data_IF_284510190543
#
_entry.id   IF_284510190543
#
_cell.length_a   1.000
_cell.length_b   1.000
_cell.length_c   1.000
_cell.angle_alpha   90.00
_cell.angle_beta   90.00
_cell.angle_gamma   90.00
#
_symmetry.space_group_name_H-M   'P 1'
#
loop_
_entity.id
_entity.type
_entity.pdbx_description
1 polymer ?
#
# COMPACT_ATOMS: atom_id res chain seq x y z
N UNK A 1 19.59 13.17 -42.21
CA UNK A 1 18.60 13.90 -40.85
C UNK A 1 19.78 14.37 -39.95
N UNK A 2 19.48 15.60 -39.90
CA UNK A 2 20.33 16.67 -38.86
C UNK A 2 20.26 15.78 -37.74
N UNK A 3 21.11 15.17 -37.10
CA UNK A 3 21.59 14.53 -35.59
C UNK A 3 22.00 15.40 -34.66
N UNK A 4 21.07 16.54 -33.90
CA UNK A 4 21.12 17.22 -33.08
C UNK A 4 22.06 16.46 -31.98
N UNK A 5 23.18 16.89 -31.81
CA UNK A 5 23.72 16.27 -30.40
C UNK A 5 24.04 17.30 -29.22
N UNK A 6 22.95 17.31 -28.10
CA UNK A 6 23.13 17.83 -27.01
C UNK A 6 24.02 17.85 -25.94
N UNK A 7 25.12 18.69 -25.81
CA UNK A 7 25.90 18.58 -24.45
C UNK A 7 24.99 18.32 -23.54
N UNK A 8 25.34 17.68 -22.30
CA UNK A 8 25.14 17.03 -21.08
C UNK A 8 24.78 18.45 -20.32
N UNK A 9 25.21 19.44 -20.49
CA UNK A 9 24.45 20.90 -19.90
C UNK A 9 23.47 21.00 -19.99
N UNK A 10 23.34 20.72 -20.83
CA UNK A 10 21.96 21.30 -21.68
C UNK A 10 20.28 20.07 -21.56
N UNK A 11 21.20 18.66 -20.77
CA UNK A 11 20.24 17.69 -20.75
C UNK A 11 19.14 18.07 -20.14
N UNK A 12 18.91 18.42 -18.54
CA UNK A 12 17.91 18.73 -17.94
C UNK A 12 17.01 19.95 -18.58
N UNK A 13 17.36 20.51 -19.54
CA UNK A 13 16.60 21.92 -19.91
C UNK A 13 15.96 21.16 -21.55
N UNK A 14 16.21 20.37 -21.92
CA UNK A 14 15.74 19.37 -22.93
C UNK A 14 14.69 18.35 -22.31
N UNK A 15 15.31 17.69 -21.39
CA UNK A 15 14.39 17.06 -20.65
C UNK A 15 12.76 17.59 -20.49
N UNK A 16 13.17 19.45 -19.60
CA UNK A 16 12.06 19.91 -19.55
C UNK A 16 11.22 20.17 -20.69
N UNK A 17 11.73 20.87 -21.89
CA UNK A 17 11.08 21.06 -22.94
C UNK A 17 10.55 20.20 -23.64
N UNK A 18 11.10 18.60 -23.32
CA UNK A 18 10.38 17.45 -23.58
C UNK A 18 8.98 16.99 -22.91
N UNK A 19 9.09 16.95 -21.73
CA UNK A 19 7.71 16.93 -21.12
C UNK A 19 7.11 17.87 -20.90
N UNK A 20 7.33 19.36 -21.04
CA UNK A 20 6.16 20.47 -21.51
C UNK A 20 5.70 20.27 -23.06
N UNK A 21 6.30 19.69 -24.08
CA UNK A 21 5.84 19.80 -25.60
C UNK A 21 4.59 18.25 -24.90
N UNK A 22 4.69 16.85 -24.20
CA UNK A 22 4.22 16.59 -23.86
C UNK A 22 2.65 16.46 -22.75
N UNK A 23 2.77 17.26 -22.05
CA UNK A 23 1.73 17.32 -21.00
C UNK A 23 1.81 19.35 -20.39
N UNK A 24 1.82 19.77 -21.30
CA UNK A 24 1.90 21.42 -20.81
C UNK A 24 1.53 21.64 -19.40
N UNK A 25 0.43 21.28 -18.79
CA UNK A 25 0.01 21.37 -17.67
C UNK A 25 0.91 20.47 -16.60
N UNK A 26 1.63 20.06 -16.80
CA UNK A 26 2.60 18.48 -16.00
C UNK A 26 2.72 19.76 -15.05
N UNK A 27 3.95 20.68 -15.00
CA UNK A 27 4.33 21.52 -13.94
C UNK A 27 3.08 22.70 -13.14
N UNK A 28 2.22 22.57 -13.23
CA UNK A 28 1.08 23.05 -12.88
C UNK A 28 0.33 21.96 -11.52
N UNK A 29 0.43 21.40 -11.85
CA UNK A 29 -0.30 20.06 -10.93
C UNK A 29 0.64 20.13 -9.42
N UNK A 30 -0.12 19.57 -8.41
CA UNK A 30 0.18 19.27 -7.31
C UNK A 30 0.63 18.02 -7.06
N UNK A 31 2.13 17.93 -6.53
CA UNK A 31 2.43 16.02 -6.76
C UNK A 31 2.17 16.06 -4.82
N UNK A 32 1.55 14.66 -4.64
CA UNK A 32 1.38 14.41 -3.45
C UNK A 32 2.76 12.92 -3.20
N UNK A 33 3.58 12.80 -2.14
CA UNK A 33 4.30 11.87 -2.25
C UNK A 33 4.18 10.73 -1.25
N UNK A 34 3.92 9.49 -1.11
CA UNK A 34 3.55 8.69 0.20
C UNK A 34 4.93 7.23 0.05
N UNK A 35 5.69 7.38 1.11
CA UNK A 35 7.03 6.00 1.77
C UNK A 35 6.58 5.16 2.33
N UNK A 36 7.09 4.22 2.48
CA UNK A 36 6.80 3.43 4.04
C UNK A 36 7.37 1.58 3.80
N UNK A 37 7.24 0.95 4.74
CA UNK A 37 6.91 -0.29 4.04
C UNK A 37 5.96 -0.44 3.72
N UNK A 38 4.74 -0.12 4.62
CA UNK A 38 3.28 -0.52 4.67
C UNK A 38 2.23 0.18 4.57
N UNK A 39 1.01 0.38 4.01
CA UNK A 39 -0.23 1.44 4.15
C UNK A 39 0.31 1.76 3.06
N UNK A 40 1.51 2.46 2.05
CA UNK A 40 1.64 3.45 1.21
C UNK A 40 0.39 3.07 0.12
N UNK A 41 -0.16 2.41 -0.34
CA UNK A 41 -1.89 2.02 -1.43
C UNK A 41 -2.53 2.74 -0.64
N UNK A 42 -2.64 2.26 0.30
CA UNK A 42 -3.96 3.00 1.49
C UNK A 42 -4.14 4.03 1.83
N UNK A 43 -2.97 4.60 2.18
CA UNK A 43 -2.96 6.07 2.30
C UNK A 43 -3.00 6.91 1.31
N UNK A 44 -2.49 6.74 -0.20
CA UNK A 44 -2.81 7.39 -1.52
C UNK A 44 -4.13 7.20 -1.91
N UNK A 45 -4.83 6.09 -1.61
CA UNK A 45 -6.21 5.74 -2.28
C UNK A 45 -6.71 6.68 -1.84
N UNK A 46 -7.20 6.80 0.02
CA UNK A 46 -7.73 7.11 0.98
C UNK A 46 -7.31 9.05 0.60
N UNK A 47 -5.79 9.66 0.68
CA UNK A 47 -5.52 10.78 -0.19
C UNK A 47 -6.20 11.26 -1.00
N UNK A 48 -6.23 10.08 -2.48
CA UNK A 48 -6.80 10.51 -3.59
C UNK A 48 -8.49 10.92 -3.18
N UNK A 49 -9.35 10.04 -2.93
CA UNK A 49 -10.56 10.10 -2.74
C UNK A 49 -10.90 11.23 -1.30
N UNK A 50 -9.93 11.91 -0.58
CA UNK A 50 -9.79 12.85 0.34
C UNK A 50 -10.22 14.83 -0.72
N UNK A 51 -9.24 14.52 -1.99
CA UNK A 51 -8.80 15.57 -2.92
C UNK A 51 -10.10 15.47 -3.96
N UNK A 52 -10.20 14.40 -4.01
CA UNK A 52 -11.66 13.80 -5.21
C UNK A 52 -11.19 13.98 -6.64
N UNK A 53 -12.64 14.62 -7.38
CA UNK A 53 -12.54 13.94 -9.07
C UNK A 53 -11.04 14.69 -10.15
N UNK A 54 -10.49 16.15 -9.07
CA UNK A 54 -9.78 17.12 -9.75
C UNK A 54 -8.25 15.98 -9.20
N UNK A 55 -8.29 15.17 -8.50
CA UNK A 55 -7.04 14.21 -8.58
C UNK A 55 -7.19 12.93 -8.78
N UNK A 56 -5.77 12.09 -8.97
CA UNK A 56 -5.74 11.02 -9.93
C UNK A 56 -4.25 10.62 -8.88
N UNK A 57 -4.73 8.95 -8.65
CA UNK A 57 -3.49 8.02 -8.14
C UNK A 57 -2.98 6.90 -8.49
N UNK A 58 -1.56 7.22 -8.62
CA UNK A 58 -0.21 6.50 -9.49
C UNK A 58 -0.09 5.55 -8.48
N UNK A 59 0.16 4.34 -8.66
CA UNK A 59 0.66 3.11 -7.68
C UNK A 59 0.51 2.07 -8.13
N UNK A 60 0.45 1.24 -6.75
CA UNK A 60 0.39 -0.47 -6.96
C UNK A 60 -0.77 -1.40 -7.64
N UNK A 61 -2.38 -0.30 -7.42
CA UNK A 61 -3.35 -0.28 -8.01
C UNK A 61 -3.47 0.46 -8.98
N UNK A 62 -4.16 -0.02 -10.28
CA UNK A 62 -4.26 1.15 -11.40
C UNK A 62 -5.51 1.01 -11.66
N UNK A 63 -6.44 2.17 -10.66
CA UNK A 63 -7.91 2.50 -11.03
C UNK A 63 -8.29 3.10 -11.98
N UNK A 64 -7.54 3.81 -12.92
CA UNK A 64 -7.97 4.45 -14.08
C UNK A 64 -7.24 3.47 -15.31
N UNK A 65 -6.42 2.60 -15.12
CA UNK A 65 -5.78 1.98 -16.40
C UNK A 65 -5.05 2.60 -16.68
N UNK A 66 -4.30 3.26 -16.16
CA UNK A 66 -2.73 4.42 -16.77
C UNK A 66 -1.89 3.70 -17.02
N UNK A 67 -1.56 2.32 -16.81
CA UNK A 67 -0.30 1.08 -17.33
C UNK A 67 -0.74 0.81 -18.52
N UNK A 68 -1.51 0.57 -18.98
CA UNK A 68 -1.98 0.21 -20.22
C UNK A 68 -1.55 0.68 -21.28
N UNK A 69 -1.56 2.22 -20.97
CA UNK A 69 -1.14 3.71 -21.75
C UNK A 69 0.58 2.96 -22.15
N UNK A 70 0.94 3.11 -21.36
CA UNK A 70 2.34 2.80 -21.70
C UNK A 70 3.25 1.78 -22.39
N UNK A 71 2.65 0.40 -21.83
CA UNK A 71 2.86 -0.67 -22.94
C UNK A 71 4.45 -1.73 -21.95
N UNK A 72 4.56 -0.87 -20.92
CA UNK A 72 5.73 -1.19 -19.81
C UNK A 72 5.38 -1.68 -19.00
N UNK A 73 6.08 -2.04 -17.92
CA UNK A 73 6.14 -3.43 -16.75
C UNK A 73 5.43 -2.17 -15.62
N UNK A 74 4.05 -2.67 -15.04
CA UNK A 74 3.54 -1.98 -14.14
C UNK A 74 4.09 -1.95 -12.82
N UNK A 75 5.15 -0.98 -12.25
CA UNK A 75 6.29 -0.42 -11.27
C UNK A 75 4.47 0.66 -10.09
N UNK A 76 5.14 0.26 -9.20
CA UNK A 76 4.46 0.64 -8.18
C UNK A 76 4.79 2.12 -8.36
N UNK A 77 6.14 2.59 -8.98
CA UNK A 77 5.98 3.87 -9.19
C UNK A 77 6.97 4.19 -10.58
N UNK A 78 6.09 4.27 -11.54
CA UNK A 78 6.84 5.00 -13.23
C UNK A 78 7.77 5.74 -13.33
N UNK A 79 8.41 5.86 -13.92
CA UNK A 79 9.36 6.70 -14.60
C UNK A 79 8.66 7.88 -14.41
N UNK A 80 10.05 9.03 -14.52
CA UNK A 80 9.13 10.71 -14.94
C UNK A 80 8.38 10.68 -15.84
N UNK A 81 8.93 9.84 -17.44
CA UNK A 81 8.83 10.12 -19.00
C UNK A 81 7.31 9.39 -18.78
N UNK A 82 7.61 8.32 -18.14
CA UNK A 82 6.02 7.49 -18.28
C UNK A 82 4.75 8.29 -17.18
N UNK A 83 5.15 9.04 -16.50
CA UNK A 83 4.26 9.47 -15.42
C UNK A 83 3.37 10.37 -16.28
N UNK A 84 4.52 11.42 -16.99
CA UNK A 84 3.99 12.76 -17.92
C UNK A 84 3.41 12.26 -18.78
N UNK A 85 3.45 10.91 -19.61
CA UNK A 85 2.56 10.42 -20.31
C UNK A 85 1.73 9.91 -20.48
N UNK A 86 1.15 9.08 -18.83
CA UNK A 86 0.38 8.66 -18.54
C UNK A 86 -0.56 9.71 -18.42
N UNK A 87 -0.32 11.16 -17.67
CA UNK A 87 -0.98 11.99 -17.63
C UNK A 87 -1.51 12.97 -18.59
N UNK A 88 -0.81 12.92 -19.79
CA UNK A 88 -1.40 13.14 -21.03
C UNK A 88 -2.16 12.61 -21.09
N UNK A 89 -2.73 11.64 -21.32
CA UNK A 89 -3.62 10.42 -21.74
C UNK A 89 -4.98 10.34 -20.84
N UNK A 90 -5.24 11.02 -19.73
CA UNK A 90 -6.36 11.40 -18.89
C UNK A 90 -6.70 12.61 -19.55
N UNK A 91 -8.25 12.03 -19.82
CA UNK A 91 -9.56 12.33 -20.22
C UNK A 91 -10.31 13.45 -19.33
N UNK A 92 -9.82 14.04 -18.23
CA UNK A 92 -9.81 14.86 -17.51
C UNK A 92 -9.09 15.79 -16.74
N UNK A 93 -9.67 16.89 -16.11
CA UNK A 93 -9.19 18.25 -15.57
C UNK A 93 -8.41 17.18 -14.20
N UNK A 94 -7.01 17.36 -13.97
CA UNK A 94 -6.42 16.61 -12.75
C UNK A 94 -5.61 17.88 -12.33
N UNK A 95 -6.01 18.55 -11.30
CA UNK A 95 -5.35 19.74 -10.38
C UNK A 95 -3.94 18.55 -9.76
N UNK A 96 -4.48 17.71 -8.72
CA UNK A 96 -3.58 16.82 -8.30
C UNK A 96 -3.15 15.73 -8.05
N UNK A 97 -2.16 15.01 -8.04
CA UNK A 97 -1.59 13.29 -8.75
C UNK A 97 -0.82 13.28 -6.98
N UNK A 98 -1.37 12.17 -6.49
CA UNK A 98 -1.38 11.43 -5.60
C UNK A 98 0.08 9.99 -5.71
N UNK A 99 1.02 9.63 -5.40
CA UNK A 99 2.06 8.78 -6.07
C UNK A 99 2.38 7.89 -4.78
N UNK A 100 2.47 6.52 -5.00
CA UNK A 100 2.98 6.07 -4.00
C UNK A 100 4.46 5.84 -4.59
N UNK A 101 5.69 6.35 -3.68
CA UNK A 101 6.82 6.18 -3.89
C UNK A 101 7.63 5.29 -2.96
N UNK A 102 8.11 4.08 -4.11
CA UNK A 102 9.16 2.81 -3.65
C UNK A 102 10.35 3.44 -3.20
N UNK A 103 11.37 2.34 -1.98
CA UNK A 103 12.62 2.98 -1.83
C UNK A 103 13.38 2.87 -3.42
N UNK A 104 12.42 1.62 -4.02
CA UNK A 104 13.53 1.68 -5.40
C UNK A 104 13.88 2.59 -5.89
N UNK A 105 12.07 3.10 -6.53
CA UNK A 105 12.01 4.60 -7.14
C UNK A 105 13.09 5.80 -6.48
N UNK A 106 13.42 5.97 -4.99
CA UNK A 106 14.34 6.69 -4.56
C UNK A 106 15.32 6.36 -5.37
N UNK A 107 15.79 5.40 -4.87
CA UNK A 107 17.24 5.30 -4.89
C UNK A 107 17.61 4.90 -6.28
N UNK A 108 16.88 4.70 -7.69
CA UNK A 108 17.09 4.64 -8.55
C UNK A 108 16.68 6.20 -9.59
N UNK A 109 16.61 7.27 -8.64
CA UNK A 109 16.39 8.53 -9.24
C UNK A 109 15.03 8.56 -9.96
N UNK A 110 13.73 7.43 -10.63
CA UNK A 110 12.91 7.78 -11.17
C UNK A 110 12.08 8.95 -11.16
N UNK A 111 11.86 9.31 -10.36
CA UNK A 111 10.98 10.79 -10.26
C UNK A 111 12.21 12.15 -9.98
N UNK A 112 13.73 11.98 -10.66
CA UNK A 112 14.26 13.21 -10.37
C UNK A 112 14.14 14.46 -11.04
N UNK A 113 13.92 15.21 -10.65
CA UNK A 113 13.43 16.42 -10.77
C UNK A 113 11.74 16.81 -11.20
N UNK A 114 11.14 15.64 -9.99
CA UNK A 114 9.90 16.35 -9.35
C UNK A 114 9.62 16.70 -8.16
N UNK A 115 8.60 17.50 -7.78
CA UNK A 115 8.96 18.09 -6.44
C UNK A 115 7.22 18.24 -6.12
N UNK A 116 7.09 17.54 -5.03
CA UNK A 116 6.08 17.35 -3.71
C UNK A 116 5.75 18.64 -3.19
N UNK A 117 4.62 18.68 -3.09
CA UNK A 117 3.59 19.87 -2.43
C UNK A 117 3.71 19.19 -0.45
N UNK A 118 3.15 17.73 -0.57
CA UNK A 118 3.74 17.26 0.59
C UNK A 118 3.82 15.41 0.52
N UNK A 119 4.65 15.54 1.25
CA UNK A 119 4.93 13.95 1.23
C UNK A 119 4.44 13.41 3.02
N UNK A 120 4.32 11.75 2.65
CA UNK A 120 4.12 10.97 3.72
C UNK A 120 4.81 9.77 4.01
N UNK A 121 5.00 9.76 5.48
CA UNK A 121 6.03 8.44 5.65
C UNK A 121 5.20 7.74 7.09
N UNK A 122 4.78 6.59 5.97
CA UNK A 122 4.16 5.56 6.95
C UNK A 122 4.62 4.82 7.88
N UNK A 123 5.85 3.48 7.74
CA UNK A 123 6.42 2.93 8.92
C UNK A 123 7.70 2.35 8.10
N UNK A 124 8.36 1.87 8.58
CA UNK A 124 9.37 1.04 8.59
C UNK A 124 9.71 -0.25 9.20
N UNK A 125 9.66 -1.63 8.50
CA UNK A 125 9.53 -2.87 8.87
C UNK A 125 10.32 -3.41 7.93
N UNK A 126 11.08 -4.56 8.31
CA UNK A 126 11.84 -5.46 7.30
C UNK A 126 11.37 -5.94 6.41
N UNK A 127 11.66 -5.34 5.11
CA UNK A 127 11.42 -6.07 3.34
C UNK A 127 12.66 -5.50 2.30
N UNK A 128 12.63 -5.64 1.43
CA UNK A 128 13.62 -5.51 0.48
C UNK A 128 14.81 -5.27 0.76
N UNK A 129 15.27 -6.23 1.46
CA UNK A 129 16.89 -6.31 2.12
C UNK A 129 17.77 -7.18 0.44
N UNK A 130 17.08 -8.13 0.11
CA UNK A 130 17.38 -8.70 -1.20
C UNK A 130 18.03 -7.35 -2.35
N UNK A 131 17.43 -6.27 -1.70
CA UNK A 131 18.18 -5.06 -2.81
C UNK A 131 19.02 -3.89 -1.76
N UNK A 132 18.40 -3.42 -0.84
CA UNK A 132 18.69 -2.64 0.30
C UNK A 132 20.15 -3.21 1.36
N UNK A 133 20.71 -4.41 0.91
CA UNK A 133 21.43 -5.23 2.16
C UNK A 133 20.38 -5.00 3.51
N UNK A 134 20.47 -3.95 4.35
CA UNK A 134 20.46 -3.45 5.71
C UNK A 134 19.07 -2.46 5.83
N UNK A 135 18.77 -2.39 6.81
CA UNK A 135 17.88 -0.92 7.14
C UNK A 135 18.12 0.07 7.35
N UNK A 136 19.18 0.31 7.42
CA UNK A 136 19.69 1.53 7.43
C UNK A 136 19.91 1.96 5.43
N UNK A 137 20.14 1.15 4.78
CA UNK A 137 20.69 1.78 3.86
C UNK A 137 18.81 1.82 2.70
N UNK A 138 17.99 0.81 3.52
CA UNK A 138 16.38 1.12 3.05
C UNK A 138 15.66 2.28 3.35
N UNK A 139 16.33 2.63 4.94
CA UNK A 139 15.95 3.49 5.52
C UNK A 139 16.35 5.22 4.84
N UNK A 140 17.55 5.13 4.87
CA UNK A 140 18.11 5.96 3.61
C UNK A 140 17.32 6.07 2.58
N UNK A 141 17.54 4.89 1.68
CA UNK A 141 16.68 5.47 0.55
C UNK A 141 15.21 6.06 0.46
N UNK A 142 14.71 5.98 1.32
CA UNK A 142 13.17 6.53 1.87
C UNK A 142 13.44 7.57 2.52
N UNK A 143 14.23 7.94 2.69
CA UNK A 143 14.65 9.51 3.08
C UNK A 143 14.87 10.49 2.23
N UNK A 144 15.44 10.22 1.21
CA UNK A 144 15.63 11.04 0.09
C UNK A 144 14.11 11.92 -0.36
N UNK A 145 12.88 11.01 -0.06
CA UNK A 145 11.89 11.89 -0.67
C UNK A 145 11.32 13.33 -0.10
N UNK A 146 11.85 13.15 1.76
CA UNK A 146 11.68 14.32 2.49
C UNK A 146 12.62 15.39 2.43
N UNK A 147 13.61 15.29 1.30
CA UNK A 147 15.13 16.88 1.53
C UNK A 147 14.07 17.80 0.75
N UNK A 148 14.30 18.81 0.92
CA UNK A 148 13.47 20.25 0.65
C UNK A 148 13.74 20.47 -0.92
N UNK A 149 14.75 20.15 -1.59
CA UNK A 149 14.83 19.85 -2.95
C UNK A 149 14.12 18.99 -3.46
N UNK A 150 13.18 18.00 -2.58
CA UNK A 150 12.37 16.73 -2.97
C UNK A 150 10.91 17.18 -2.78
N UNK A 151 10.59 17.62 -1.61
CA UNK A 151 9.70 17.90 -0.93
C UNK A 151 8.94 19.43 -0.09
N UNK A 152 8.20 20.28 0.23
CA UNK A 152 7.59 21.42 0.21
C UNK A 152 8.23 20.82 2.08
N UNK A 153 7.47 20.32 2.15
CA UNK A 153 6.60 19.55 3.85
C UNK A 153 6.17 18.32 3.73
N UNK A 154 6.03 17.52 5.29
CA UNK A 154 5.94 16.14 5.47
C UNK A 154 5.39 15.20 6.53
N UNK A 155 4.64 14.80 5.91
CA UNK A 155 3.74 14.19 7.75
C UNK A 155 4.41 12.79 7.85
N UNK A 156 4.34 12.56 9.33
CA UNK A 156 4.83 11.06 9.55
C UNK A 156 4.30 10.65 10.59
N UNK A 157 4.09 9.20 10.86
CA UNK A 157 3.70 8.67 11.95
C UNK A 157 4.44 8.68 13.14
N UNK A 158 4.36 9.06 14.09
CA UNK A 158 5.59 8.57 15.56
C UNK A 158 5.70 7.41 15.39
N UNK A 159 6.89 7.31 15.68
CA UNK A 159 7.74 6.00 15.89
C UNK A 159 9.12 6.41 15.91
N UNK A 160 10.08 5.09 15.83
CA UNK A 160 11.53 5.06 16.16
C UNK A 160 11.94 5.96 15.04
N UNK A 161 11.49 5.40 13.22
CA UNK A 161 11.91 5.86 11.94
C UNK A 161 11.31 7.68 11.76
N UNK A 162 10.10 7.46 12.21
CA UNK A 162 9.48 8.79 11.73
C UNK A 162 9.98 9.86 13.07
N UNK A 163 10.25 9.51 14.15
CA UNK A 163 10.86 10.78 14.99
C UNK A 163 12.58 10.96 14.09
N UNK A 164 13.21 9.71 13.67
CA UNK A 164 14.80 9.77 13.20
C UNK A 164 14.49 10.76 11.93
N UNK A 165 13.71 10.46 11.14
CA UNK A 165 13.41 11.26 9.65
C UNK A 165 12.90 12.39 10.13
N UNK A 166 12.44 12.69 11.12
CA UNK A 166 12.00 14.75 11.37
C UNK A 166 13.25 15.40 12.05
N UNK A 167 14.05 14.50 12.98
CA UNK A 167 15.55 14.33 13.15
C UNK A 167 16.09 15.69 12.17
N UNK A 168 16.18 14.42 10.96
CA UNK A 168 17.50 14.45 9.35
C UNK A 168 17.00 15.55 9.20
N UNK A 169 15.60 16.05 9.22
CA UNK A 169 15.42 17.22 8.38
C UNK A 169 14.66 18.34 9.07
N UNK A 170 14.78 18.71 9.94
CA UNK A 170 15.19 20.37 10.99
C UNK A 170 13.83 20.25 11.66
N UNK A 171 13.08 18.88 12.14
CA UNK A 171 11.83 18.92 12.63
C UNK A 171 10.56 19.99 11.64
N UNK A 172 10.96 19.76 10.54
CA UNK A 172 9.98 20.35 9.73
C UNK A 172 8.60 19.26 9.62
N UNK A 173 8.54 18.51 9.92
CA UNK A 173 7.50 17.24 9.61
C UNK A 173 6.27 17.22 10.65
N UNK A 174 5.17 17.33 10.22
CA UNK A 174 4.19 17.34 11.42
C UNK A 174 3.78 15.52 12.05
N UNK A 175 3.29 15.83 12.78
CA UNK A 175 3.55 14.22 13.37
C UNK A 175 2.09 13.73 14.06
N UNK A 176 1.69 12.42 13.46
CA UNK A 176 0.82 12.06 14.14
C UNK A 176 0.67 11.01 15.51
N UNK A 177 0.68 11.67 16.08
CA UNK A 177 0.04 10.35 17.50
C UNK A 177 -1.03 10.64 18.57
N UNK A 178 -0.49 9.96 19.34
CA UNK A 178 -1.91 9.75 20.93
C UNK A 178 -1.73 11.05 21.33
N UNK A 179 -0.88 11.58 21.37
CA UNK A 179 -0.11 12.41 22.83
C UNK A 179 -0.92 13.96 22.18
N UNK A 180 -0.75 14.83 22.93
CA UNK A 180 -1.23 16.25 23.21
C UNK A 180 0.37 17.11 22.00
N UNK A 181 1.30 16.19 22.19
CA UNK A 181 2.39 17.29 21.82
C UNK A 181 2.40 16.81 20.15
N UNK A 182 1.45 16.25 19.74
CA UNK A 182 1.30 15.38 18.15
C UNK A 182 0.50 16.96 17.45
N UNK A 183 0.88 16.83 16.28
CA UNK A 183 -0.14 18.14 15.51
C UNK A 183 -0.85 17.95 14.90
N UNK A 184 -1.49 16.32 15.21
CA UNK A 184 -2.11 15.38 14.50
C UNK A 184 -2.79 14.22 15.72
N UNK A 185 -3.40 14.87 16.83
CA UNK A 185 -3.62 13.76 18.21
C UNK A 185 -5.18 12.68 17.69
N UNK A 186 -4.52 11.70 17.81
CA UNK A 186 -5.90 10.77 17.52
C UNK A 186 -5.98 10.59 19.38
N UNK A 187 -7.65 10.71 19.50
CA UNK A 187 -7.86 11.11 20.70
C UNK A 187 -8.70 9.54 20.86
N UNK A 188 -9.91 8.81 20.00
CA UNK A 188 -10.15 7.67 20.04
C UNK A 188 -11.14 7.65 18.44
N UNK A 189 -11.34 6.24 18.60
CA UNK A 189 -11.64 5.75 17.06
C UNK A 189 -13.01 4.00 17.63
N UNK A 190 -13.59 3.97 16.66
CA UNK A 190 -14.51 2.68 16.92
C UNK A 190 -14.64 1.63 15.71
N UNK A 191 -15.24 0.93 15.34
CA UNK A 191 -15.45 0.54 14.28
C UNK A 191 -15.89 1.36 13.27
N UNK A 192 -16.68 2.54 13.67
CA UNK A 192 -17.42 3.51 12.60
C UNK A 192 -17.31 4.74 13.25
N UNK A 193 -16.57 5.15 13.70
CA UNK A 193 -16.34 6.39 14.23
C UNK A 193 -14.71 6.60 14.32
N UNK A 194 -14.29 7.83 14.51
CA UNK A 194 -13.34 8.84 14.63
C UNK A 194 -13.47 9.86 15.24
N UNK A 195 -12.33 9.90 16.59
CA UNK A 195 -12.07 11.60 17.10
C UNK A 195 -10.79 11.85 17.02
N UNK A 196 -10.51 12.79 16.39
CA UNK A 196 -8.99 13.34 16.55
C UNK A 196 -8.82 14.79 16.33
N UNK A 197 -7.97 15.58 17.12
CA UNK A 197 -7.51 16.71 17.17
C UNK A 197 -6.55 17.01 15.64
N UNK A 198 -6.49 18.25 14.87
CA UNK A 198 -5.72 18.73 14.19
C UNK A 198 -5.56 20.17 14.01
N UNK A 199 -4.00 20.87 14.53
CA UNK A 199 -4.13 22.17 14.45
C UNK A 199 -4.89 23.05 15.77
N UNK A 200 -5.44 22.14 16.76
CA UNK A 200 -6.50 22.75 17.43
C UNK A 200 -7.67 22.61 16.94
N UNK A 201 -8.40 21.86 15.84
CA UNK A 201 -9.21 21.95 15.45
C UNK A 201 -9.83 20.54 15.79
N UNK A 202 -10.87 20.17 16.42
CA UNK A 202 -11.32 19.09 17.24
C UNK A 202 -12.38 18.36 15.74
N UNK A 203 -12.19 17.41 15.18
CA UNK A 203 -13.08 16.03 14.18
C UNK A 203 -13.24 15.22 14.60
N UNK A 204 -14.49 15.31 14.69
CA UNK A 204 -15.43 13.89 15.11
C UNK A 204 -16.22 13.56 14.19
N UNK A 205 -16.37 12.09 13.42
CA UNK A 205 -17.10 12.02 11.97
C UNK A 205 -17.54 10.60 12.27
N UNK A 206 -18.00 9.86 11.31
CA UNK A 206 -18.48 8.25 11.07
C UNK A 206 -17.04 8.35 9.78
N UNK A 207 -16.31 6.91 10.20
CA UNK A 207 -15.50 6.50 9.45
C UNK A 207 -15.75 4.74 9.39
N UNK A 208 -15.77 4.38 8.43
CA UNK A 208 -16.42 2.88 8.15
C UNK A 208 -15.14 1.87 7.17
N UNK A 209 -13.54 2.73 7.51
CA UNK A 209 -12.58 1.59 7.10
C UNK A 209 -12.34 0.66 7.57
N UNK A 210 -11.76 -0.50 7.64
CA UNK A 210 -11.09 -1.54 8.15
C UNK A 210 -10.03 -2.29 7.97
N UNK A 211 -9.56 -2.74 8.73
CA UNK A 211 -7.93 -3.36 8.95
C UNK A 211 -6.85 -2.69 9.91
N UNK A 212 -5.72 -3.87 10.07
CA UNK A 212 -4.91 -2.71 10.58
C UNK A 212 -3.91 -1.59 10.44
N UNK A 213 -3.35 -0.89 10.90
CA UNK A 213 -3.14 0.35 10.84
C UNK A 213 -4.32 1.23 10.05
N UNK A 214 -5.14 0.93 9.87
CA UNK A 214 -6.24 1.67 8.66
C UNK A 214 -6.39 3.18 9.46
N UNK A 215 -6.57 3.63 10.41
CA UNK A 215 -6.64 4.64 11.36
C UNK A 215 -5.71 5.51 10.92
N UNK A 216 -4.42 5.25 11.29
CA UNK A 216 -2.93 5.99 11.31
C UNK A 216 -3.01 6.12 9.36
N UNK A 217 -3.56 4.90 8.91
CA UNK A 217 -2.95 5.11 7.21
C UNK A 217 -4.51 6.56 6.81
N UNK A 218 -5.05 6.39 7.27
CA UNK A 218 -6.28 7.87 7.65
C UNK A 218 -6.00 8.75 7.84
N UNK A 219 -5.62 8.84 8.88
CA UNK A 219 -4.96 10.29 9.66
C UNK A 219 -3.82 10.75 9.01
N UNK A 220 -2.86 9.64 8.55
CA UNK A 220 -1.78 10.53 7.04
C UNK A 220 -2.22 11.14 6.03
N UNK A 221 -3.25 10.27 5.05
CA UNK A 221 -3.75 10.64 4.26
C UNK A 221 -4.66 12.21 4.66
N UNK A 222 -5.94 12.22 5.54
CA UNK A 222 -6.24 13.49 5.82
C UNK A 222 -5.24 14.59 6.83
N UNK A 223 -3.91 14.42 7.43
CA UNK A 223 -2.57 15.44 7.54
C UNK A 223 -2.69 15.75 6.28
N UNK A 224 -2.01 15.05 5.19
CA UNK A 224 -1.06 15.50 3.78
C UNK A 224 -2.54 16.49 3.37
N UNK A 225 -3.73 16.30 3.25
CA UNK A 225 -4.65 17.44 2.38
C UNK A 225 -4.81 18.72 2.80
N UNK A 226 -5.13 18.19 4.60
CA UNK A 226 -5.23 19.50 5.19
C UNK A 226 -3.68 20.82 5.02
N UNK A 227 -2.93 19.83 5.39
CA UNK A 227 -1.77 21.16 5.95
C UNK A 227 -1.07 20.65 4.44
N UNK A 228 -1.24 20.55 3.19
CA UNK A 228 -1.19 21.35 1.77
C UNK A 228 -1.71 22.59 1.50
N UNK A 229 -2.80 22.88 1.98
CA UNK A 229 -3.68 23.62 1.92
C UNK A 229 -4.76 23.47 0.34
N UNK A 230 -4.76 22.45 0.34
CA UNK A 230 -5.51 22.39 -1.30
C UNK A 230 -7.24 21.58 -1.30
N UNK A 231 -7.45 21.27 0.61
CA UNK A 231 -8.47 21.80 0.55
C UNK A 231 -9.05 22.41 1.88
N UNK A 232 -10.60 22.86 2.19
CA UNK A 232 -10.61 23.46 3.32
C UNK A 232 -10.70 22.32 4.32
N UNK A 233 -10.93 22.66 5.61
CA UNK A 233 -10.87 21.46 6.71
C UNK A 233 -12.60 21.01 6.65
N UNK A 234 -13.22 21.61 6.08
CA UNK A 234 -14.67 21.56 5.92
C UNK A 234 -15.39 20.73 4.83
N UNK A 235 -14.67 20.63 3.59
CA UNK A 235 -14.55 19.71 2.89
C UNK A 235 -14.39 18.17 3.52
N UNK A 236 -12.98 18.22 3.15
CA UNK A 236 -11.83 17.04 4.32
C UNK A 236 -13.58 16.26 5.25
N UNK A 237 -13.52 16.97 5.94
CA UNK A 237 -15.20 16.66 7.21
C UNK A 237 -15.97 15.62 5.91
N UNK A 238 -16.41 16.40 5.53
CA UNK A 238 -17.52 15.93 4.68
C UNK A 238 -17.45 14.54 3.85
N UNK A 239 -15.97 14.41 3.49
CA UNK A 239 -15.51 13.13 2.72
C UNK A 239 -15.50 12.05 3.76
N UNK A 240 -15.23 12.53 4.77
CA UNK A 240 -14.82 11.25 5.73
C UNK A 240 -15.41 9.73 5.49
N UNK A 241 -17.11 10.19 5.80
CA UNK A 241 -17.84 9.30 5.81
C UNK A 241 -17.85 8.79 4.67
N UNK A 242 -17.69 9.35 3.42
CA UNK A 242 -17.75 8.42 1.79
C UNK A 242 -16.55 7.26 1.80
N UNK A 243 -15.29 7.21 2.21
CA UNK A 243 -14.40 6.84 2.27
C UNK A 243 -14.58 5.13 2.46
N UNK A 244 -13.51 4.93 1.52
CA UNK A 244 -13.45 3.04 1.40
C UNK A 244 -12.14 2.45 1.27
N UNK A 245 -12.35 1.28 1.71
CA UNK A 245 -10.79 0.64 1.67
C UNK A 245 -10.67 0.57 0.42
N UNK A 246 -9.44 0.19 -0.01
CA UNK A 246 -9.08 0.07 -1.85
C UNK A 246 -9.18 -1.69 -2.06
N UNK A 247 -8.90 -1.46 -2.68
CA UNK A 247 -9.48 -2.82 -3.75
C UNK A 247 -8.40 -4.12 -3.06
N UNK A 248 -8.65 -5.14 -2.18
CA UNK A 248 -7.50 -6.05 -1.80
C UNK A 248 -6.67 -5.41 -0.44
N UNK A 249 -7.23 -4.31 -0.12
CA UNK A 249 -6.86 -4.20 1.25
C UNK A 249 -7.74 -4.46 2.06
N UNK A 250 -7.48 -5.23 3.40
CA UNK A 250 -8.58 -5.74 3.49
C UNK A 250 -10.35 -5.76 3.47
N UNK A 251 -10.40 -6.08 2.00
CA UNK A 251 -11.55 -6.05 1.27
C UNK A 251 -12.38 -6.89 2.13
N UNK A 252 -14.01 -6.47 3.08
CA UNK A 252 -14.42 -7.74 3.87
C UNK A 252 -15.51 -7.64 2.73
N UNK A 253 -15.85 -9.20 2.39
CA UNK A 253 -16.84 -10.08 1.76
C UNK A 253 -17.94 -11.30 2.75
N UNK A 254 -19.28 -10.17 2.85
CA UNK A 254 -19.90 -10.44 4.07
C UNK A 254 -20.40 -12.07 3.69
N UNK A 255 -20.54 -13.26 4.02
CA UNK A 255 -20.82 -14.36 4.05
C UNK A 255 -22.07 -15.08 5.06
N UNK A 256 -22.90 -15.49 4.79
CA UNK A 256 -23.83 -16.42 6.16
C UNK A 256 -22.92 -17.24 6.98
N UNK A 257 -22.12 -17.79 6.46
CA UNK A 257 -21.50 -18.71 7.17
C UNK A 257 -20.32 -18.21 7.84
N UNK A 258 -19.52 -16.79 7.88
CA UNK A 258 -18.99 -15.92 8.20
C UNK A 258 -17.93 -15.06 7.33
N UNK A 259 -17.80 -13.53 7.58
CA UNK A 259 -17.08 -12.87 6.61
C UNK A 259 -15.61 -13.51 6.05
N UNK A 260 -15.45 -12.73 4.98
CA UNK A 260 -14.12 -12.97 4.42
C UNK A 260 -13.47 -12.20 3.80
N UNK A 261 -12.05 -12.14 4.34
CA UNK A 261 -11.75 -10.58 3.73
C UNK A 261 -9.72 -11.23 3.39
N UNK A 262 -10.04 -10.68 2.08
CA UNK A 262 -9.13 -10.27 1.07
C UNK A 262 -8.05 -9.66 1.62
N UNK A 263 -6.91 -9.91 1.37
CA UNK A 263 -5.72 -8.50 1.63
C UNK A 263 -4.48 -8.81 1.47
N UNK A 264 -3.59 -8.00 0.89
CA UNK A 264 -2.42 -8.09 0.22
C UNK A 264 -1.05 -8.18 1.34
N UNK A 265 -1.59 -8.38 2.68
CA UNK A 265 -0.48 -8.90 3.42
C UNK A 265 0.09 -10.26 2.77
N UNK A 266 1.63 -9.65 2.64
CA UNK A 266 2.53 -10.23 2.25
C UNK A 266 3.65 -10.81 3.25
N UNK A 267 4.19 -10.52 4.09
CA UNK A 267 5.02 -10.15 5.04
C UNK A 267 4.78 -10.51 6.40
N UNK A 268 6.01 -10.83 7.36
CA UNK A 268 5.93 -11.58 8.91
C UNK A 268 4.74 -10.85 9.23
N UNK A 269 5.38 -9.56 9.93
CA UNK A 269 4.84 -8.22 10.27
C UNK A 269 3.03 -8.10 10.12
N UNK A 270 2.77 -7.96 8.55
CA UNK A 270 1.55 -7.87 8.16
C UNK A 270 0.80 -8.43 8.20
N UNK A 271 1.20 -10.20 8.16
CA UNK A 271 0.27 -11.40 8.32
C UNK A 271 -0.19 -11.43 9.62
N UNK A 272 1.23 -10.98 10.85
CA UNK A 272 0.39 -10.99 11.90
C UNK A 272 -0.32 -10.14 12.64
N UNK A 273 -0.08 -8.95 12.52
CA UNK A 273 -0.80 -7.52 12.13
C UNK A 273 -2.41 -7.97 11.42
N UNK A 274 -2.99 -8.22 10.58
CA UNK A 274 -4.15 -8.81 10.08
C UNK A 274 -4.46 -9.85 10.72
N UNK A 275 -4.25 -11.03 11.44
CA UNK A 275 -4.63 -12.14 12.16
C UNK A 275 -5.07 -10.96 13.52
N UNK A 276 -4.48 -10.76 14.21
CA UNK A 276 -4.55 -10.44 15.74
C UNK A 276 -5.47 -9.31 15.23
N UNK A 277 -5.33 -8.08 14.82
CA UNK A 277 -6.69 -7.37 14.54
C UNK A 277 -8.08 -7.83 14.24
N UNK A 278 -7.68 -8.90 12.85
CA UNK A 278 -9.38 -9.65 12.95
C UNK A 278 -9.94 -10.46 13.82
N UNK A 279 -8.98 -10.87 14.83
CA UNK A 279 -9.81 -12.01 16.02
C UNK A 279 -10.15 -10.76 16.53
N UNK A 280 -9.69 -9.45 17.33
CA UNK A 280 -10.02 -8.60 18.25
C UNK A 280 -11.62 -8.21 17.47
N UNK A 281 -11.18 -8.04 15.85
CA UNK A 281 -12.47 -7.10 15.54
C UNK A 281 -13.64 -8.25 15.55
N UNK A 282 -13.26 -9.47 15.72
CA UNK A 282 -15.23 -10.16 15.17
C UNK A 282 -15.14 -11.09 16.07
N UNK A 283 -14.18 -11.19 17.30
CA UNK A 283 -14.31 -11.99 18.58
C UNK A 283 -14.49 -13.41 17.85
N UNK A 284 -13.82 -13.67 16.83
CA UNK A 284 -14.07 -15.16 16.42
C UNK A 284 -12.91 -15.81 15.64
N UNK A 285 -12.53 -17.72 15.70
CA UNK A 285 -11.96 -18.06 15.31
C UNK A 285 -11.07 -17.41 13.81
N UNK A 286 -9.98 -18.13 13.55
CA UNK A 286 -9.74 -17.34 12.19
C UNK A 286 -8.62 -18.38 11.43
N UNK A 287 -9.23 -18.43 9.95
CA UNK A 287 -8.97 -19.71 9.30
C UNK A 287 -7.61 -18.41 8.43
N UNK A 288 -6.47 -19.04 7.83
CA UNK A 288 -6.10 -18.32 7.44
C UNK A 288 -5.52 -19.13 5.99
N UNK A 289 -5.90 -18.15 4.43
CA UNK A 289 -4.94 -18.70 3.60
C UNK A 289 -3.57 -17.99 3.10
N UNK A 290 -2.94 -18.60 2.68
CA UNK A 290 -1.71 -17.65 2.14
C UNK A 290 -0.76 -18.67 1.55
N UNK A 291 0.56 -17.77 0.96
CA UNK A 291 1.47 -18.36 0.29
C UNK A 291 2.52 -17.30 0.38
N UNK A 292 3.67 -17.86 -0.41
CA UNK A 292 5.01 -16.51 -0.42
C UNK A 292 5.22 -16.43 -2.26
N UNK A 293 5.72 -15.41 -2.33
CA UNK A 293 6.45 -15.22 -3.89
C UNK A 293 7.59 -16.27 -4.06
N UNK A 294 7.96 -16.80 -5.09
CA UNK A 294 9.20 -17.18 -5.65
C UNK A 294 9.82 -16.06 -6.64
N UNK A 295 11.32 -16.64 -6.33
CA UNK A 295 12.35 -15.52 -6.71
C UNK A 295 11.85 -14.06 -6.08
N UNK A 296 12.04 -14.17 -4.82
CA UNK A 296 11.97 -13.06 -3.88
C UNK A 296 12.96 -13.35 -2.73
N UNK A 297 12.84 -12.48 -1.71
CA UNK A 297 13.57 -12.79 -0.16
C UNK A 297 13.21 -14.22 0.64
N UNK A 298 13.89 -15.21 0.48
CA UNK A 298 13.26 -16.59 1.10
C UNK A 298 13.78 -16.42 3.04
N UNK A 299 14.32 -15.45 3.12
CA UNK A 299 14.71 -15.16 4.55
C UNK A 299 13.59 -15.42 5.30
N UNK A 300 12.31 -14.77 4.81
CA UNK A 300 10.87 -14.60 5.12
C UNK A 300 9.99 -15.19 5.34
N UNK A 301 10.22 -16.38 4.85
CA UNK A 301 9.13 -17.56 4.55
C UNK A 301 8.89 -17.99 5.68
N UNK A 302 10.28 -18.90 6.04
CA UNK A 302 9.81 -19.34 7.84
C UNK A 302 9.07 -18.37 9.01
N UNK A 303 9.53 -16.77 9.08
CA UNK A 303 8.70 -16.14 9.81
C UNK A 303 7.66 -15.44 9.27
N UNK A 304 7.09 -15.71 7.91
CA UNK A 304 5.72 -15.81 7.02
C UNK A 304 5.09 -17.01 8.17
N UNK A 305 5.18 -18.05 8.53
CA UNK A 305 4.70 -19.26 8.79
C UNK A 305 4.85 -19.19 10.19
N UNK A 306 5.30 -18.51 10.82
CA UNK A 306 5.52 -18.07 12.50
C UNK A 306 4.34 -17.63 12.73
N UNK A 307 4.80 -16.06 11.94
CA UNK A 307 3.20 -15.23 12.10
C UNK A 307 2.07 -15.44 11.81
N UNK A 308 1.75 -16.17 11.29
CA UNK A 308 0.27 -16.82 11.08
C UNK A 308 -0.05 -18.19 12.29
N UNK A 309 0.84 -18.63 13.00
CA UNK A 309 0.36 -19.31 14.09
C UNK A 309 -0.90 -19.22 15.18
N UNK A 310 -1.08 -17.65 15.50
CA UNK A 310 -2.16 -17.20 15.94
C UNK A 310 -3.42 -17.27 14.96
N UNK A 311 -3.88 -17.88 14.05
CA UNK A 311 -4.74 -18.59 13.62
C UNK A 311 -4.76 -19.79 13.71
N UNK A 312 -6.24 -20.24 13.78
CA UNK A 312 -6.97 -21.88 14.21
C UNK A 312 -6.28 -22.92 12.94
N UNK A 313 -6.58 -22.32 12.05
CA UNK A 313 -6.09 -23.19 10.65
C UNK A 313 -5.84 -22.53 9.90
N UNK A 314 -4.57 -22.97 8.95
CA UNK A 314 -3.80 -22.81 8.42
C UNK A 314 -3.68 -23.13 6.97
N UNK A 315 -3.91 -22.64 6.24
CA UNK A 315 -3.91 -23.31 4.53
C UNK A 315 -2.61 -22.92 3.88
N UNK A 316 -1.75 -23.34 3.34
CA UNK A 316 -0.49 -22.68 3.21
C UNK A 316 -0.50 -23.16 1.50
N UNK A 317 -0.47 -22.53 0.69
CA UNK A 317 -1.18 -22.40 -0.83
C UNK A 317 0.14 -21.69 -1.97
N UNK A 318 0.30 -21.61 -3.04
CA UNK A 318 0.54 -20.93 -3.84
C UNK A 318 0.19 -19.17 -4.14
N UNK A 319 1.26 -18.36 -4.00
CA UNK A 319 1.23 -16.84 -4.35
C UNK A 319 1.63 -16.89 -5.98
N UNK A 320 2.86 -16.28 -6.30
CA UNK A 320 3.20 -16.34 -7.53
C UNK A 320 4.80 -16.68 -7.57
N UNK A 321 4.66 -18.24 -7.69
CA UNK A 321 5.73 -19.15 -7.70
C UNK A 321 7.04 -19.03 -8.42
N UNK A 322 6.45 -18.27 -9.84
CA UNK A 322 7.86 -18.00 -11.08
C UNK A 322 8.51 -19.26 -10.91
N UNK A 323 9.69 -19.44 -11.44
CA UNK A 323 10.36 -20.07 -11.85
C UNK A 323 10.97 -21.16 -10.21
N UNK A 324 10.23 -20.91 -9.39
CA UNK A 324 10.73 -21.66 -7.89
C UNK A 324 9.63 -22.61 -7.71
N UNK A 325 10.27 -23.74 -7.12
CA UNK A 325 9.35 -24.75 -6.80
C UNK A 325 8.46 -24.83 -5.80
N UNK A 326 6.81 -24.90 -5.74
CA UNK A 326 5.85 -24.44 -5.39
C UNK A 326 5.74 -25.19 -4.08
N UNK A 327 6.23 -26.82 -4.16
CA UNK A 327 6.51 -27.37 -2.75
C UNK A 327 7.48 -26.60 -1.49
N UNK A 328 8.61 -26.50 -2.32
CA UNK A 328 9.61 -25.89 -1.69
C UNK A 328 9.36 -24.80 -1.06
N UNK A 329 8.56 -23.76 -1.52
CA UNK A 329 8.13 -22.68 -1.08
C UNK A 329 7.37 -22.77 0.34
N UNK A 330 6.36 -23.72 -0.18
CA UNK A 330 5.47 -24.53 0.98
C UNK A 330 6.48 -24.61 1.90
N UNK A 331 7.08 -25.47 1.75
CA UNK A 331 7.97 -26.45 2.90
C UNK A 331 8.62 -25.22 3.95
N UNK A 332 9.24 -24.35 2.92
CA UNK A 332 9.99 -23.24 3.82
C UNK A 332 8.95 -22.44 4.87
N UNK A 333 7.98 -22.17 4.71
CA UNK A 333 6.88 -21.47 4.94
C UNK A 333 6.30 -22.48 6.77
N UNK A 334 6.56 -23.76 6.09
CA UNK A 334 6.09 -24.58 6.86
C UNK A 334 6.86 -24.59 8.09
N UNK A 335 8.29 -24.68 7.93
CA UNK A 335 9.68 -24.90 8.82
C UNK A 335 8.90 -23.83 10.08
N UNK A 336 8.16 -23.08 9.60
CA UNK A 336 8.06 -21.51 10.86
C UNK A 336 7.24 -22.06 11.78
N UNK A 337 6.08 -22.98 11.61
CA UNK A 337 5.10 -23.45 11.92
C UNK A 337 5.41 -24.43 13.18
N UNK A 338 4.58 -24.54 14.02
CA UNK A 338 4.36 -25.79 15.11
C UNK A 338 3.60 -26.59 14.39
N UNK A 339 4.14 -27.63 14.37
CA UNK A 339 3.46 -28.98 13.91
C UNK A 339 2.54 -29.66 14.74
N UNK A 340 1.95 -29.01 15.58
CA UNK A 340 0.88 -29.01 16.60
C UNK A 340 -0.19 -28.09 16.27
N UNK A 341 -0.32 -27.09 15.29
CA UNK A 341 -0.87 -26.51 14.74
C UNK A 341 -1.76 -27.27 13.29
N UNK A 342 -2.77 -26.85 13.13
CA UNK A 342 -3.78 -27.08 12.00
C UNK A 342 -3.18 -26.66 10.64
N UNK A 343 -2.47 -27.11 10.13
CA UNK A 343 -2.00 -26.63 9.28
C UNK A 343 -2.10 -28.00 8.35
N UNK A 344 -2.41 -27.19 6.98
CA UNK A 344 -2.13 -28.07 5.55
C UNK A 344 -1.91 -27.63 4.35
N UNK A 345 -1.28 -27.92 3.62
CA UNK A 345 -0.89 -27.50 2.05
C UNK A 345 -1.48 -27.86 1.17
N UNK A 346 -2.02 -26.99 0.17
CA UNK A 346 -2.79 -26.69 -0.91
C UNK A 346 -2.28 -26.19 -1.79
N UNK A 347 -1.45 -26.60 -3.28
CA UNK A 347 -0.59 -25.66 -3.77
C UNK A 347 -1.85 -25.33 -4.95
N UNK A 348 -3.09 -25.74 -5.30
CA UNK A 348 -3.48 -25.22 -6.13
C UNK A 348 -4.49 -23.94 -4.89
N UNK A 349 -3.91 -22.72 -5.36
CA UNK A 349 -4.94 -21.73 -4.80
C UNK A 349 -6.51 -21.24 -4.39
N UNK A 350 -7.08 -21.70 -5.87
CA UNK A 350 -8.12 -22.39 -5.97
C UNK A 350 -8.86 -22.99 -5.01
N UNK A 351 -8.39 -23.82 -4.94
CA UNK A 351 -8.57 -25.10 -3.89
C UNK A 351 -8.67 -24.65 -2.63
N UNK A 352 -7.76 -24.27 -2.13
CA UNK A 352 -7.14 -23.70 -0.84
C UNK A 352 -7.85 -22.94 -0.41
N UNK A 353 -8.53 -21.78 -1.14
CA UNK A 353 -10.23 -21.00 -1.21
C UNK A 353 -10.80 -21.14 -0.74
N UNK A 354 -11.65 -22.47 -2.06
CA UNK A 354 -12.68 -23.52 -2.01
C UNK A 354 -12.78 -23.58 -0.40
N UNK A 355 -11.75 -25.05 -0.58
CA UNK A 355 -11.53 -25.20 1.59
C UNK A 355 -11.45 -24.67 2.34
N UNK A 356 -11.09 -23.12 2.26
CA UNK A 356 -10.95 -22.18 3.24
C UNK A 356 -12.27 -21.66 3.57
N UNK A 357 -13.28 -21.47 2.36
CA UNK A 357 -14.66 -20.98 2.58
C UNK A 357 -15.73 -22.24 2.88
N UNK A 358 -15.53 -23.56 2.80
CA UNK A 358 -16.11 -24.65 3.35
C UNK A 358 -16.09 -24.73 4.20
N UNK A 359 -14.84 -24.20 5.03
CA UNK A 359 -14.65 -24.87 6.50
C UNK A 359 -14.93 -23.44 7.57
N UNK A 360 -16.23 -22.30 6.86
CA UNK A 360 -16.91 -21.63 7.37
C UNK A 360 -17.76 -22.00 8.67
N UNK A 361 -18.20 -21.89 9.47
CA UNK A 361 -19.16 -22.78 10.25
C UNK A 361 -20.27 -21.59 11.18
N UNK A 362 -19.94 -20.33 10.30
CA UNK A 362 -20.66 -19.15 11.48
C UNK A 362 -19.68 -18.75 13.18
N UNK A 363 -19.00 -19.40 13.13
CA UNK A 363 -17.81 -19.08 14.37
C UNK A 363 -16.42 -18.65 13.66
N UNK A 364 -15.98 -18.74 12.99
CA UNK A 364 -14.42 -18.43 12.63
C UNK A 364 -15.01 -17.04 11.02
N UNK A 365 -13.76 -16.78 10.92
CA UNK A 365 -13.42 -15.86 9.47
C UNK A 365 -12.33 -15.73 8.89
N UNK A 366 -12.12 -16.06 7.82
CA UNK A 366 -11.52 -16.51 6.63
C UNK A 366 -10.73 -15.18 6.13
N UNK A 367 -9.27 -15.46 6.16
CA UNK A 367 -8.36 -14.61 5.39
C UNK A 367 -7.74 -15.06 4.47
N UNK A 368 -7.94 -14.92 3.13
CA UNK A 368 -7.24 -14.79 2.01
C UNK A 368 -6.27 -13.55 1.96
N UNK A 369 -4.99 -14.15 1.68
CA UNK A 369 -3.94 -13.13 1.86
C UNK A 369 -2.78 -13.33 1.23
N UNK A 370 -1.74 -12.22 0.70
CA UNK A 370 -0.68 -11.91 -0.51
C UNK A 370 -0.79 -11.45 -1.85
N UNK A 371 -2.11 -11.64 -2.23
CA UNK A 371 -2.27 -11.19 -3.66
C UNK A 371 -3.36 -10.16 -3.93
N UNK A 372 -3.92 -10.09 -2.57
CA UNK A 372 -4.94 -9.00 -2.91
C UNK A 372 -5.88 -8.62 -4.16
N UNK A 373 -5.03 -7.54 -4.50
CA UNK A 373 -5.94 -6.86 -5.83
C UNK A 373 -5.46 -7.03 -7.04
N UNK A 374 -4.34 -8.24 -7.23
CA UNK A 374 -3.85 -8.78 -8.05
C UNK A 374 -4.56 -10.06 -9.01
N UNK A 375 -4.88 -9.78 -10.02
CA UNK A 375 -5.57 -10.40 -10.90
C UNK A 375 -5.03 -11.17 -11.70
N UNK A 376 -3.67 -11.94 -11.49
CA UNK A 376 -2.82 -12.54 -12.21
C UNK A 376 -1.77 -13.72 -11.53
N UNK A 377 -1.64 -14.58 -11.59
CA UNK A 377 -0.80 -15.49 -11.09
C UNK A 377 0.37 -16.04 -11.94
N UNK A 378 2.15 -15.50 -11.61
CA UNK A 378 2.76 -15.59 -12.42
C UNK A 378 3.35 -17.08 -11.88
N UNK A 379 3.88 -17.86 -12.91
CA UNK A 379 3.88 -19.33 -13.02
C UNK A 379 4.95 -19.81 -13.90
N UNK A 380 6.57 -20.01 -14.32
CA UNK A 380 7.10 -20.01 -14.81
C UNK A 380 7.33 -18.91 -16.45
N UNK A 381 7.10 -18.02 -16.02
CA UNK A 381 7.19 -16.71 -16.73
C UNK A 381 5.48 -16.46 -17.50
N UNK A 382 4.76 -17.10 -17.16
CA UNK A 382 3.39 -16.95 -17.79
C UNK A 382 2.32 -16.18 -16.82
N UNK A 383 1.68 -15.46 -17.07
CA UNK A 383 0.37 -15.04 -16.55
C UNK A 383 -0.94 -15.54 -17.09
N UNK A 384 -1.35 -16.34 -15.84
CA UNK A 384 -2.89 -16.90 -15.38
C UNK A 384 -3.75 -15.69 -15.11
N UNK A 385 -4.90 -15.73 -15.60
CA UNK A 385 -5.74 -14.71 -14.95
C UNK A 385 -6.13 -15.39 -13.51
N UNK A 386 -6.16 -14.73 -12.59
CA UNK A 386 -6.55 -15.06 -11.11
C UNK A 386 -6.53 -13.53 -10.21
N UNK A 387 -7.96 -14.11 -9.43
CA UNK A 387 -8.38 -12.98 -8.61
C UNK A 387 -9.13 -12.97 -7.77
N UNK A 388 -8.37 -13.12 -6.11
CA UNK A 388 -8.79 -13.96 -4.97
C UNK A 388 -10.41 -13.26 -4.78
N UNK A 389 -10.80 -12.38 -4.70
CA UNK A 389 -12.05 -11.69 -4.84
C UNK A 389 -12.96 -12.04 -5.86
N UNK A 390 -13.10 -12.34 -7.12
CA UNK A 390 -13.83 -13.44 -7.75
C UNK A 390 -13.91 -14.47 -7.17
N UNK A 391 -12.73 -15.53 -7.32
CA UNK A 391 -12.78 -16.40 -6.42
C UNK A 391 -13.83 -17.09 -5.38
N UNK A 392 -13.48 -16.16 -4.15
CA UNK A 392 -14.45 -15.82 -3.02
C UNK A 392 -15.99 -15.99 -3.43
N UNK A 393 -16.11 -15.07 -4.00
CA UNK A 393 -17.52 -14.20 -4.86
C UNK A 393 -18.13 -15.68 -5.49
N UNK A 394 -17.44 -16.74 -6.27
CA UNK A 394 -17.87 -17.29 -7.18
C UNK A 394 -18.33 -18.71 -6.00
N UNK A 395 -17.14 -18.91 -4.96
CA UNK A 395 -17.52 -20.42 -4.00
C UNK A 395 -18.74 -20.02 -3.43
N UNK A 396 -18.99 -18.70 -3.11
CA UNK A 396 -19.96 -18.12 -1.69
C UNK A 396 -21.22 -18.18 -2.70
N UNK A 397 -21.14 -18.06 -4.11
CA UNK A 397 -22.76 -18.35 -4.65
C UNK A 397 -23.24 -19.72 -5.17
N UNK A 398 -22.62 -20.62 -5.00
CA UNK A 398 -22.92 -22.13 -5.14
C UNK A 398 -23.52 -22.60 -3.61
#
# INVERSE_FOLDING_TARGET
SDSKVYRFEDYEKVFEDILENINPNFKNKTFFGITGTNGKTTTAHLLNSLLGDSSIFVGTIDEDNLFEFTKEEHLTTPKLFNLVKMLSLVDRDISNVVLEVSSHALDQQRLNGLYFKMSGFTNLSQDHLDYHNTMDEYFEAKTKLFNKKTSEEFVYIVSNYGEKLNQIYDSRGFSIGNTKNNNVQLNSYTNDSINFDIDGINVNSKLYLSGPEIIYNFLLAFSMAYFSKVKEINELKDQIPLLKNPKGRYEVINYAKGDIIVDYSHTPEAIEKVIKYTKERYQKDVIVVFGAGGNRDKSKRKFMGAASQNAEKIIITNDNPRKEDQLDISKQILEGIDLKKNVEIILNRREAISKGVNLLDGKSTLLVLGKGHEKFQEIDDELYEFDDVEIVREEISI
#
